data_IF_633622724717
#
_entry.id   IF_633622724717
#
_cell.length_a   1.000
_cell.length_b   1.000
_cell.length_c   1.000
_cell.angle_alpha   90.00
_cell.angle_beta   90.00
_cell.angle_gamma   90.00
#
_symmetry.space_group_name_H-M   'P 1'
#
loop_
_entity.id
_entity.type
_entity.pdbx_description
1 polymer ?
#
# COMPACT_ATOMS: atom_id res chain seq x y z
N UNK A 1 21.19 2.03 76.97
CA UNK A 1 21.21 2.77 76.33
C UNK A 1 21.80 2.12 75.03
N UNK A 2 22.74 1.90 74.81
CA UNK A 2 23.94 1.47 73.65
C UNK A 2 23.29 0.24 73.19
N UNK A 3 22.52 -0.73 73.58
CA UNK A 3 22.11 -1.86 73.20
C UNK A 3 20.57 -1.32 72.20
N UNK A 4 19.62 -0.41 72.57
CA UNK A 4 18.75 -0.06 72.07
C UNK A 4 19.30 0.59 70.97
N UNK A 5 20.00 1.45 70.89
CA UNK A 5 20.87 2.26 69.50
C UNK A 5 21.14 1.11 68.04
N UNK A 6 21.92 0.19 69.27
CA UNK A 6 22.40 -0.75 67.99
C UNK A 6 21.25 -1.70 67.67
N UNK A 7 19.97 -1.80 68.42
CA UNK A 7 18.51 -2.79 67.94
C UNK A 7 18.08 -1.71 66.79
N UNK A 8 18.09 -0.29 66.50
CA UNK A 8 17.43 0.80 66.18
C UNK A 8 18.36 0.82 64.86
N UNK A 9 19.61 0.89 65.09
CA UNK A 9 20.64 0.50 63.93
C UNK A 9 20.21 -0.13 62.78
N UNK A 10 20.05 -1.47 63.14
CA UNK A 10 20.06 -2.19 62.92
C UNK A 10 18.27 -2.70 61.93
N UNK A 11 17.71 -1.89 62.74
CA UNK A 11 16.38 -1.90 61.89
C UNK A 11 16.54 -0.96 61.02
N UNK A 12 16.96 0.47 60.97
CA UNK A 12 17.46 1.16 60.21
C UNK A 12 17.62 0.73 58.60
N UNK A 13 18.94 0.32 58.89
CA UNK A 13 19.49 -1.02 58.24
C UNK A 13 18.60 -1.65 56.93
N UNK A 14 17.62 -2.46 57.66
CA UNK A 14 16.82 -3.65 56.91
C UNK A 14 15.88 -2.38 56.33
N UNK A 15 15.10 -1.44 56.91
CA UNK A 15 14.20 -0.67 56.42
C UNK A 15 14.92 -0.14 54.94
N UNK A 16 16.42 1.08 55.00
CA UNK A 16 16.93 1.23 54.06
C UNK A 16 17.16 -0.25 52.87
N UNK A 17 17.41 -1.51 52.88
CA UNK A 17 17.75 -2.61 52.35
C UNK A 17 16.03 -2.89 51.43
N UNK A 18 15.16 -2.72 51.87
CA UNK A 18 13.66 -2.86 51.80
C UNK A 18 13.24 -1.42 50.26
N UNK A 19 13.31 -0.86 50.78
CA UNK A 19 13.41 0.38 50.24
C UNK A 19 14.33 0.47 49.11
N UNK A 20 15.65 0.21 48.85
CA UNK A 20 16.28 0.27 47.58
C UNK A 20 15.54 -0.98 46.77
N UNK A 21 15.13 -2.66 47.84
CA UNK A 21 15.14 -3.20 46.77
C UNK A 21 13.54 -2.95 46.10
N UNK A 22 12.57 -2.64 46.85
CA UNK A 22 11.20 -2.03 46.06
C UNK A 22 11.58 -1.17 45.23
N UNK A 23 12.75 0.23 45.17
CA UNK A 23 12.32 0.84 44.45
C UNK A 23 13.47 0.05 43.10
N UNK A 24 14.47 -0.75 43.35
CA UNK A 24 14.67 -1.33 42.27
C UNK A 24 14.03 -2.23 41.29
N UNK A 25 12.56 -3.04 41.72
CA UNK A 25 11.72 -3.71 41.12
C UNK A 25 10.98 -2.98 40.59
N UNK A 26 10.42 -1.92 40.96
CA UNK A 26 9.78 -0.68 40.78
C UNK A 26 10.02 -0.39 39.41
N UNK A 27 11.48 0.54 39.18
CA UNK A 27 12.43 0.77 38.16
C UNK A 27 12.29 -0.36 36.93
N UNK A 28 12.45 -1.49 37.59
CA UNK A 28 12.48 -2.63 36.63
C UNK A 28 11.46 -3.11 36.10
N UNK A 29 9.94 -2.63 36.58
CA UNK A 29 8.96 -3.14 36.08
C UNK A 29 8.31 -1.60 35.21
N UNK A 30 8.76 -0.40 35.20
CA UNK A 30 8.69 0.62 34.52
C UNK A 30 9.28 0.45 33.35
N UNK A 31 10.37 -0.08 33.03
CA UNK A 31 10.92 -0.19 32.14
C UNK A 31 10.59 -1.49 31.38
N UNK A 32 10.00 -2.10 32.03
CA UNK A 32 9.23 -3.27 31.13
C UNK A 32 7.92 -2.79 30.63
N UNK A 33 7.47 -2.35 31.00
CA UNK A 33 6.21 -1.43 30.80
C UNK A 33 6.36 -0.70 29.91
N UNK A 34 7.22 0.37 29.62
CA UNK A 34 7.81 1.15 28.66
C UNK A 34 8.07 0.63 27.15
N UNK A 35 8.43 -0.61 27.87
CA UNK A 35 9.10 -1.45 26.53
C UNK A 35 7.84 -1.63 25.54
N UNK A 36 7.06 -2.31 26.54
CA UNK A 36 5.80 -2.96 26.15
C UNK A 36 5.03 -2.07 25.21
N UNK A 37 4.83 -0.80 26.16
CA UNK A 37 3.74 0.05 25.18
C UNK A 37 5.12 0.90 24.16
N UNK A 38 6.21 1.05 24.07
CA UNK A 38 6.92 1.16 22.73
C UNK A 38 6.69 0.54 21.69
N UNK A 39 6.47 -0.67 21.99
CA UNK A 39 6.12 -1.84 21.07
C UNK A 39 5.02 -2.26 20.63
N UNK A 40 3.74 -1.87 21.38
CA UNK A 40 2.43 -1.99 20.51
C UNK A 40 2.85 -0.42 20.04
N UNK A 41 3.10 0.92 19.97
CA UNK A 41 3.34 2.09 19.57
C UNK A 41 3.61 1.68 18.20
N UNK A 42 5.06 0.88 18.01
CA UNK A 42 5.52 0.71 17.29
C UNK A 42 4.75 -0.09 15.61
N UNK A 43 3.72 -1.08 16.80
CA UNK A 43 2.88 -2.18 15.95
C UNK A 43 1.85 -1.26 15.11
N UNK A 44 1.60 -0.80 16.16
CA UNK A 44 0.30 0.36 15.47
C UNK A 44 0.30 1.25 14.28
N UNK A 45 1.45 1.88 14.65
CA UNK A 45 2.22 2.79 13.42
C UNK A 45 2.32 2.08 11.84
N UNK A 46 3.31 0.83 11.92
CA UNK A 46 3.44 0.19 10.98
C UNK A 46 2.20 -0.58 10.24
N UNK A 47 1.02 -1.12 10.97
CA UNK A 47 -0.23 -1.51 10.78
C UNK A 47 -1.11 -0.23 9.95
N UNK A 48 -0.86 0.86 10.45
CA UNK A 48 -1.88 2.31 9.73
C UNK A 48 -0.79 2.67 8.27
N UNK A 49 0.23 2.68 8.58
CA UNK A 49 1.32 2.76 7.41
C UNK A 49 0.64 1.54 6.46
N UNK A 50 0.51 0.67 6.84
CA UNK A 50 0.13 -0.26 5.71
C UNK A 50 -1.25 -0.23 5.36
N UNK A 51 -1.97 -0.18 5.60
CA UNK A 51 -3.56 0.46 5.79
C UNK A 51 -3.76 1.59 4.76
N UNK A 52 -2.65 2.62 5.32
CA UNK A 52 -2.59 3.43 3.95
C UNK A 52 -2.00 3.63 2.88
N UNK A 53 -1.28 2.54 2.94
CA UNK A 53 -0.25 2.51 1.63
C UNK A 53 -1.45 1.38 0.30
N UNK A 54 -2.11 0.51 1.41
CA UNK A 54 -3.11 -0.32 0.50
C UNK A 54 -4.26 0.50 0.23
N UNK A 55 -4.87 1.77 0.88
CA UNK A 55 -5.73 2.33 0.48
C UNK A 55 -5.41 3.25 -0.65
N UNK A 56 -4.18 4.06 -0.97
CA UNK A 56 -3.42 4.54 -2.23
C UNK A 56 -3.60 3.61 -2.95
N UNK A 57 -2.67 2.28 -2.79
CA UNK A 57 -2.35 1.50 -4.13
C UNK A 57 -3.73 1.32 -4.69
N UNK A 58 -5.28 1.08 -3.96
CA UNK A 58 -6.86 0.99 -4.62
C UNK A 58 -7.14 1.75 -5.66
N UNK A 59 -6.93 3.24 -4.05
CA UNK A 59 -7.20 4.55 -5.21
C UNK A 59 -6.33 4.56 -6.64
N UNK A 60 -5.13 4.35 -6.43
CA UNK A 60 -4.36 4.24 -7.69
C UNK A 60 -4.86 3.54 -8.92
N UNK A 61 -5.60 2.21 -8.66
CA UNK A 61 -6.08 1.14 -9.59
C UNK A 61 -7.36 1.87 -10.32
N UNK A 62 -8.24 2.04 -9.11
CA UNK A 62 -9.41 2.52 -9.27
C UNK A 62 -9.73 3.84 -10.85
N UNK A 63 -8.84 4.61 -10.13
CA UNK A 63 -8.63 5.51 -10.88
C UNK A 63 -8.02 5.74 -12.53
N UNK A 64 -7.16 4.62 -12.14
CA UNK A 64 -6.62 3.76 -13.75
C UNK A 64 -7.64 3.46 -14.03
N UNK A 65 -8.29 2.37 -13.66
CA UNK A 65 -9.48 1.81 -14.30
C UNK A 65 -10.30 3.00 -15.22
N UNK A 66 -10.54 3.79 -13.94
CA UNK A 66 -11.37 4.79 -14.72
C UNK A 66 -11.16 5.52 -15.81
N UNK A 67 -9.49 6.32 -15.91
CA UNK A 67 -8.79 6.57 -17.12
C UNK A 67 -8.83 5.81 -18.39
N UNK A 68 -8.80 4.72 -18.03
CA UNK A 68 -8.42 3.53 -19.33
C UNK A 68 -10.04 2.85 -19.78
N UNK A 69 -11.15 3.52 -18.76
CA UNK A 69 -12.40 3.13 -19.75
C UNK A 69 -12.90 3.79 -20.99
N UNK A 70 -12.56 5.48 -20.99
CA UNK A 70 -12.88 6.04 -22.47
C UNK A 70 -12.09 5.54 -23.81
N UNK A 71 -10.81 5.14 -22.94
CA UNK A 71 -9.84 5.01 -24.08
C UNK A 71 -9.93 3.59 -24.65
N UNK A 72 -10.51 3.04 -24.04
CA UNK A 72 -11.27 1.03 -24.41
C UNK A 72 -12.24 1.58 -25.15
N UNK A 73 -13.50 2.45 -24.70
CA UNK A 73 -14.52 2.69 -25.47
C UNK A 73 -14.14 3.18 -26.69
N UNK A 74 -13.36 4.10 -26.83
CA UNK A 74 -12.76 5.00 -28.09
C UNK A 74 -12.27 4.10 -28.34
N UNK A 75 -10.85 3.17 -28.51
CA UNK A 75 -10.91 2.16 -29.69
C UNK A 75 -11.54 0.73 -29.75
N UNK A 76 -12.81 0.77 -28.86
CA UNK A 76 -13.58 -0.22 -29.50
C UNK A 76 -14.81 0.54 -30.50
N UNK A 77 -15.32 1.58 -30.18
CA UNK A 77 -15.67 2.59 -31.56
C UNK A 77 -15.00 2.53 -32.78
N UNK A 78 -13.26 3.18 -32.84
CA UNK A 78 -12.84 3.13 -33.60
C UNK A 78 -12.43 1.55 -34.91
N UNK A 79 -12.33 0.56 -33.76
CA UNK A 79 -12.74 -0.81 -34.34
C UNK A 79 -14.05 -1.35 -35.32
N UNK A 80 -15.07 -0.75 -34.29
CA UNK A 80 -16.29 -0.78 -35.05
C UNK A 80 -16.92 -0.30 -36.57
N UNK A 81 -15.84 1.13 -36.34
CA UNK A 81 -15.98 1.92 -37.95
C UNK A 81 -14.87 1.25 -38.93
N UNK A 82 -13.84 0.72 -38.29
CA UNK A 82 -12.97 -0.12 -39.67
C UNK A 82 -13.83 -1.76 -39.91
N UNK A 83 -14.58 -2.44 -39.54
CA UNK A 83 -15.27 -3.45 -39.51
C UNK A 83 -16.68 -2.94 -40.25
N UNK A 84 -17.37 -1.85 -39.93
CA UNK A 84 -18.32 -1.35 -40.59
C UNK A 84 -18.21 -0.28 -41.98
N UNK A 85 -17.21 -0.06 -42.38
CA UNK A 85 -16.75 0.39 -43.66
C UNK A 85 -17.78 -0.40 -44.84
N UNK A 86 -18.73 1.03 -45.32
CA UNK A 86 -19.89 0.50 -46.23
C UNK A 86 -19.06 -0.36 -47.47
N UNK A 87 -20.51 -1.14 -47.97
CA UNK A 87 -20.58 -2.42 -49.30
C UNK A 87 -19.50 -1.33 -50.43
N UNK A 88 -20.40 0.01 -50.21
CA UNK A 88 -19.69 0.83 -51.49
C UNK A 88 -18.56 1.11 -51.41
N UNK A 89 -17.63 1.11 -50.17
CA UNK A 89 -16.36 1.69 -50.40
C UNK A 89 -15.28 0.43 -50.53
N UNK A 90 -16.05 -0.76 -50.04
CA UNK A 90 -15.16 -2.10 -50.52
C UNK A 90 -15.23 -2.31 -51.97
N UNK A 91 -16.42 -2.45 -52.94
CA UNK A 91 -16.46 -2.67 -53.99
C UNK A 91 -15.66 -1.25 -54.85
N UNK A 92 -15.74 0.22 -54.46
CA UNK A 92 -15.09 0.67 -55.17
C UNK A 92 -13.37 0.58 -55.07
N UNK A 93 -12.95 -0.10 -53.76
CA UNK A 93 -11.56 -0.63 -53.56
C UNK A 93 -11.11 -1.23 -54.36
N UNK A 94 -11.89 -2.50 -54.45
CA UNK A 94 -11.93 -3.52 -55.50
C UNK A 94 -12.05 -3.00 -56.98
N UNK A 95 -12.87 -2.18 -57.21
CA UNK A 95 -12.86 -1.67 -58.92
C UNK A 95 -11.37 -0.94 -59.33
N UNK A 96 -10.81 -0.30 -58.30
CA UNK A 96 -9.61 0.26 -58.24
C UNK A 96 -8.58 -0.54 -58.20
N UNK A 97 -8.47 -1.47 -57.95
CA UNK A 97 -7.43 -2.55 -57.97
C UNK A 97 -7.52 -3.70 -59.48
N UNK A 98 -8.97 -3.85 -59.77
CA UNK A 98 -8.81 -4.76 -61.12
C UNK A 98 -8.63 -3.56 -62.19
N UNK A 99 -9.20 -2.46 -62.21
CA UNK A 99 -8.67 -1.28 -63.22
C UNK A 99 -6.92 -1.23 -63.22
N UNK A 100 -6.38 -1.38 -62.25
CA UNK A 100 -4.94 -1.24 -62.16
C UNK A 100 -4.48 -2.47 -63.16
N UNK A 101 -4.71 -3.60 -62.51
CA UNK A 101 -4.32 -4.70 -62.96
C UNK A 101 -4.75 -4.71 -64.92
N UNK A 102 -6.10 -4.53 -65.02
CA UNK A 102 -6.60 -4.26 -66.88
C UNK A 102 -5.42 -3.16 -66.98
N UNK A 103 -4.99 -2.20 -66.13
CA UNK A 103 -4.04 -1.23 -67.37
C UNK A 103 -2.72 -1.84 -67.65
N UNK A 104 -2.17 -2.38 -66.52
CA UNK A 104 -0.59 -3.26 -66.56
C UNK A 104 -0.59 -4.51 -67.65
N UNK A 105 -1.57 -5.35 -67.91
CA UNK A 105 -1.88 -6.44 -68.42
C UNK A 105 -2.61 -6.75 -69.63
N UNK A 106 -3.51 -5.74 -69.79
CA UNK A 106 -4.55 -5.42 -70.99
C UNK A 106 -4.11 -4.78 -71.81
N UNK A 107 -2.91 -4.28 -72.05
CA UNK A 107 -2.67 -3.92 -73.31
C UNK A 107 -1.68 -5.32 -73.88
N UNK A 108 -2.62 -6.35 -74.50
CA UNK A 108 -2.48 -7.33 -75.63
C UNK A 108 -3.61 -6.99 -76.73
#
# INVERSE_FOLDING_TARGET
>A
MALQAIEEIKQTEAKADEIVRNATSEAKNMVQKAKGEAQKQYDDVIAKAKEKANDLISKAVDMGNKEAEPILAKGRQEAEGILNISEDKKINAVKLVVERIVKIHGNS
#
